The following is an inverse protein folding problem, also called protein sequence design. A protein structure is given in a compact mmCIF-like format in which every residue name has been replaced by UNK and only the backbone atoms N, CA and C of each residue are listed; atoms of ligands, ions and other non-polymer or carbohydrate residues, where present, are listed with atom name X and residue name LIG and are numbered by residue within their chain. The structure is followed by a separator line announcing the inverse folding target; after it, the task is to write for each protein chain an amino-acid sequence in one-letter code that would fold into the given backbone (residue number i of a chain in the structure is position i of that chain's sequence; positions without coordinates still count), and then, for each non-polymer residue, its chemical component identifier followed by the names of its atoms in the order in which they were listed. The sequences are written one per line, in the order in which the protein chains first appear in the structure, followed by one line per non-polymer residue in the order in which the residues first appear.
data_IF_820294232668
#
_entry.id   IF_820294232668
#
_cell.length_a   1.000
_cell.length_b   1.000
_cell.length_c   1.000
_cell.angle_alpha   90.00
_cell.angle_beta   90.00
_cell.angle_gamma   90.00
#
_symmetry.space_group_name_H-M   'P 1'
#
loop_
_entity.id
_entity.type
_entity.pdbx_description
1 polymer ?
#
# COMPACT_ATOMS: atom_id res chain seq x y z
N UNK A 1 -7.43 -2.98 -15.94
CA UNK A 1 -5.39 -3.87 -15.36
C UNK A 1 -5.07 -2.66 -14.75
N UNK A 2 -4.48 -2.63 -13.34
CA UNK A 2 -3.21 -1.60 -12.75
C UNK A 2 -2.16 -2.36 -13.04
N UNK A 3 -1.19 -1.19 -13.30
CA UNK A 3 0.20 -1.75 -13.34
C UNK A 3 1.20 -0.80 -12.38
N UNK A 4 2.23 -0.92 -11.99
CA UNK A 4 3.15 0.22 -11.23
C UNK A 4 4.27 -0.99 -10.66
N UNK A 5 5.26 0.02 -10.49
CA UNK A 5 7.05 -0.66 -9.76
C UNK A 5 7.01 0.93 -9.41
N UNK A 6 7.44 0.53 -7.87
CA UNK A 6 7.58 0.93 -6.80
C UNK A 6 9.13 0.57 -6.08
N UNK A 7 9.94 2.11 -6.69
CA UNK A 7 11.15 1.61 -6.10
C UNK A 7 11.36 2.68 -5.16
N UNK A 8 12.26 2.03 -3.92
CA UNK A 8 13.17 3.00 -2.95
C UNK A 8 14.58 3.08 -2.98
N UNK A 9 15.11 4.22 -2.74
CA UNK A 9 16.32 4.46 -2.71
C UNK A 9 17.31 5.22 -1.52
N UNK A 10 18.10 4.95 -1.36
CA UNK A 10 18.66 5.87 -0.58
C UNK A 10 19.14 6.67 -0.98
N UNK A 11 18.93 8.57 -0.67
CA UNK A 11 18.81 9.38 -1.27
C UNK A 11 20.51 9.81 -0.12
N UNK A 12 20.43 9.23 1.10
CA UNK A 12 22.22 9.74 1.73
C UNK A 12 23.39 9.75 1.24
N UNK A 13 23.55 8.55 0.16
CA UNK A 13 24.66 8.20 -0.56
C UNK A 13 24.92 9.36 -2.24
N UNK A 14 26.16 9.35 -2.29
CA UNK A 14 26.31 10.04 -3.71
C UNK A 14 25.69 9.40 -5.00
N UNK A 15 25.32 7.78 -4.60
CA UNK A 15 25.04 6.85 -6.17
C UNK A 15 23.21 6.58 -5.94
N UNK A 16 22.52 7.09 -4.61
CA UNK A 16 21.45 7.12 -4.76
C UNK A 16 21.02 5.78 -4.97
N UNK A 17 21.78 4.58 -4.11
CA UNK A 17 21.53 3.45 -4.19
C UNK A 17 20.13 2.94 -4.35
N UNK A 18 19.41 1.57 -4.88
CA UNK A 18 18.18 1.59 -5.16
C UNK A 18 18.05 0.35 -3.83
N UNK A 19 17.40 0.44 -3.15
CA UNK A 19 17.17 -0.51 -1.96
C UNK A 19 16.26 -1.72 -2.76
N UNK A 20 14.85 -1.40 -2.73
CA UNK A 20 14.04 -2.30 -3.59
C UNK A 20 13.63 -2.06 -4.72
N UNK A 21 12.28 -2.53 -5.73
CA UNK A 21 11.50 -2.57 -6.31
C UNK A 21 10.40 -3.43 -6.11
N UNK A 22 9.25 -2.81 -6.03
CA UNK A 22 8.09 -3.61 -6.14
C UNK A 22 7.25 -3.75 -7.26
N UNK A 23 7.07 -4.84 -7.68
CA UNK A 23 6.04 -5.38 -9.07
C UNK A 23 4.88 -5.54 -8.75
N UNK A 24 3.59 -4.74 -9.23
CA UNK A 24 3.03 -4.86 -9.20
C UNK A 24 1.58 -4.71 -10.19
N UNK A 25 1.00 -5.96 -10.39
CA UNK A 25 0.19 -6.21 -11.55
C UNK A 25 -1.57 -6.27 -11.02
N UNK A 26 -2.52 -6.04 -11.11
CA UNK A 26 -3.64 -6.67 -10.53
C UNK A 26 -4.70 -6.29 -11.99
N UNK A 27 -6.01 -7.06 -11.71
CA UNK A 27 -7.38 -6.55 -12.29
C UNK A 27 -7.99 -6.81 -11.29
N UNK A 28 -8.67 -5.90 -11.25
CA UNK A 28 -9.91 -4.90 -10.32
C UNK A 28 -10.64 -5.18 -11.10
N UNK A 29 -12.18 -6.01 -10.28
CA UNK A 29 -13.61 -5.18 -10.45
C UNK A 29 -14.62 -4.61 -9.50
N UNK A 30 -14.94 -3.69 -10.30
CA UNK A 30 -15.77 -2.79 -9.06
C UNK A 30 -16.72 -2.51 -9.40
N UNK A 31 -17.60 -2.17 -8.12
CA UNK A 31 -18.62 -1.59 -8.41
C UNK A 31 -19.50 -0.58 -7.56
N UNK A 32 -20.28 0.29 -7.93
CA UNK A 32 -20.47 1.45 -7.23
C UNK A 32 -21.97 1.66 -6.92
N UNK A 33 -22.73 1.58 -5.84
CA UNK A 33 -24.31 2.02 -6.11
C UNK A 33 -24.60 2.77 -4.82
N UNK A 34 -25.30 3.66 -5.01
CA UNK A 34 -25.62 4.84 -3.98
C UNK A 34 -24.59 4.79 -3.23
N UNK A 35 -24.30 5.07 -2.07
CA UNK A 35 -23.17 4.52 -0.79
C UNK A 35 -22.47 3.75 -0.78
N UNK A 36 -22.63 2.67 -1.53
CA UNK A 36 -21.98 1.65 -1.29
C UNK A 36 -21.02 1.32 -2.38
N UNK A 37 -19.70 0.57 -2.54
CA UNK A 37 -18.83 0.40 -2.80
C UNK A 37 -18.31 -0.44 -3.04
N UNK A 38 -18.39 -1.54 -3.76
CA UNK A 38 -16.86 -2.73 -3.37
C UNK A 38 -15.83 -3.21 -4.65
N UNK A 39 -15.21 -3.64 -4.33
CA UNK A 39 -14.05 -4.17 -5.01
C UNK A 39 -13.37 -6.00 -4.65
N UNK A 40 -13.25 -6.38 -6.27
CA UNK A 40 -12.66 -7.60 -5.57
C UNK A 40 -11.57 -7.56 -7.15
N UNK A 41 -10.59 -7.58 -6.81
CA UNK A 41 -8.90 -7.30 -7.37
C UNK A 41 -7.97 -9.14 -7.14
N UNK A 42 -7.73 -9.25 -8.75
CA UNK A 42 -7.18 -10.50 -8.20
C UNK A 42 -5.62 -10.13 -8.20
N UNK A 43 -4.31 -10.15 -7.90
CA UNK A 43 -3.12 -9.00 -8.25
C UNK A 43 -1.98 -10.29 -8.22
N UNK A 44 -1.22 -9.68 -8.66
CA UNK A 44 0.09 -10.40 -8.51
C UNK A 44 1.72 -9.28 -8.32
N UNK A 45 2.43 -9.96 -7.04
CA UNK A 45 2.98 -8.59 -6.59
C UNK A 45 4.29 -9.36 -6.21
N UNK A 46 5.64 -8.94 -6.95
CA UNK A 46 6.86 -9.36 -7.03
C UNK A 46 7.53 -8.22 -6.27
N UNK A 47 9.10 -7.93 -5.39
CA UNK A 47 9.99 -7.95 -4.80
C UNK A 47 11.39 -8.13 -5.41
N UNK A 48 12.33 -7.26 -6.02
CA UNK A 48 13.66 -7.36 -6.21
C UNK A 48 14.63 -6.15 -5.59
N UNK A 49 15.34 -6.58 -4.68
CA UNK A 49 16.30 -6.11 -3.84
C UNK A 49 17.39 -5.07 -5.21
N UNK A 50 17.93 -4.00 -4.64
CA UNK A 50 19.03 -3.67 -5.44
C UNK A 50 20.73 -4.33 -5.51
N UNK A 51 21.16 -4.50 -6.13
CA UNK A 51 22.21 -5.31 -6.97
C UNK A 51 23.07 -5.04 -5.95
N UNK A 52 23.30 -3.61 -5.17
CA UNK A 52 24.33 -2.49 -4.47
C UNK A 52 24.11 -3.43 -2.91
N UNK A 53 22.69 -3.95 -2.63
CA UNK A 53 22.09 -4.43 -1.04
C UNK A 53 22.46 -5.72 -1.33
N UNK A 54 22.53 -6.53 -2.19
CA UNK A 54 22.84 -7.72 -2.77
C UNK A 54 24.67 -7.81 -2.24
N UNK A 55 25.31 -7.15 -2.93
CA UNK A 55 26.36 -6.72 -2.72
C UNK A 55 27.02 -6.45 -1.34
N UNK A 56 26.31 -5.86 -0.53
CA UNK A 56 26.30 -5.70 0.83
C UNK A 56 25.95 -6.64 1.61
N UNK A 57 25.74 -7.63 1.40
CA UNK A 57 25.19 -9.26 2.10
C UNK A 57 23.83 -9.17 2.35
N UNK A 58 23.11 -8.32 2.09
CA UNK A 58 21.55 -8.26 2.48
C UNK A 58 21.06 -9.94 2.16
N UNK A 59 20.47 -10.65 2.51
CA UNK A 59 20.06 -12.09 2.55
C UNK A 59 18.90 -11.48 1.76
N UNK A 60 18.45 -12.04 0.27
CA UNK A 60 17.45 -11.70 -0.54
C UNK A 60 16.40 -12.94 -0.54
N UNK A 61 15.11 -12.55 -0.30
CA UNK A 61 13.82 -13.49 0.13
C UNK A 61 13.53 -13.29 -1.40
N UNK A 62 13.16 -14.29 -1.96
CA UNK A 62 12.29 -14.22 -3.23
C UNK A 62 10.85 -13.88 -3.16
N UNK A 63 10.54 -12.54 -2.77
CA UNK A 63 9.27 -12.05 -2.27
C UNK A 63 8.28 -12.12 -4.15
N UNK A 64 7.15 -12.98 -3.99
CA UNK A 64 6.16 -13.00 -5.18
C UNK A 64 4.96 -13.66 -4.45
N UNK A 65 4.11 -13.45 -4.73
CA UNK A 65 2.77 -13.41 -4.28
C UNK A 65 1.79 -13.25 -5.46
N UNK A 66 1.01 -13.85 -4.87
CA UNK A 66 -0.60 -13.83 -5.55
C UNK A 66 -1.54 -13.81 -4.79
N UNK A 67 -2.90 -12.94 -4.79
CA UNK A 67 -3.58 -12.62 -3.82
C UNK A 67 -5.18 -12.49 -5.01
N UNK A 68 -6.27 -13.09 -4.19
CA UNK A 68 -7.95 -12.43 -4.13
C UNK A 68 -7.86 -11.25 -3.14
N UNK A 69 -8.15 -9.95 -3.32
CA UNK A 69 -8.34 -9.25 -2.05
C UNK A 69 -9.79 -9.11 -2.86
N UNK A 70 -10.49 -8.66 -1.77
CA UNK A 70 -12.12 -7.85 -1.36
C UNK A 70 -11.95 -6.86 -0.81
N UNK A 71 -12.79 -5.92 -1.23
CA UNK A 71 -12.96 -4.42 -0.54
C UNK A 71 -14.20 -4.54 -0.15
N UNK A 72 -15.07 -3.87 0.83
CA UNK A 72 -15.81 -3.18 0.96
C UNK A 72 -16.10 -1.97 1.95
N UNK A 73 -16.72 -0.50 0.75
CA UNK A 73 -16.65 0.86 1.34
C UNK A 73 -18.24 1.26 1.72
N UNK A 74 -18.83 2.10 2.77
CA UNK A 74 -19.73 3.07 2.60
C UNK A 74 -19.59 4.47 2.95
N UNK A 75 -20.28 4.73 1.58
CA UNK A 75 -19.61 6.70 1.62
C UNK A 75 -20.66 7.66 1.45
N UNK A 76 -21.12 7.71 2.92
CA UNK A 76 -22.27 8.84 3.23
C UNK A 76 -21.69 9.90 2.81
N UNK A 77 -21.95 10.95 1.87
CA UNK A 77 -21.56 12.59 2.08
C UNK A 77 -20.21 12.69 1.87
N UNK A 78 -19.54 12.90 1.83
CA UNK A 78 -17.68 13.12 2.30
C UNK A 78 -17.08 12.47 3.30
N UNK A 79 -17.65 11.24 3.58
CA UNK A 79 -16.85 9.99 4.46
C UNK A 79 -17.00 9.08 4.13
N UNK A 80 -16.31 7.97 4.42
CA UNK A 80 -16.15 6.63 3.51
C UNK A 80 -15.52 6.02 5.44
N UNK A 81 -15.88 4.74 5.25
CA UNK A 81 -15.16 3.67 5.64
C UNK A 81 -15.10 2.21 5.15
N UNK A 82 -14.50 1.75 4.99
CA UNK A 82 -14.17 0.33 4.34
C UNK A 82 -13.69 -0.37 5.09
N UNK A 83 -14.01 -1.84 4.87
CA UNK A 83 -13.29 -3.07 5.26
C UNK A 83 -12.55 -4.29 4.17
N UNK A 84 -12.27 -5.23 4.90
CA UNK A 84 -12.19 -6.59 3.90
C UNK A 84 -10.63 -7.39 3.83
N UNK A 85 -10.23 -7.57 3.11
CA UNK A 85 -8.48 -8.82 3.04
C UNK A 85 -8.56 -9.14 1.29
N UNK A 86 -7.59 -9.82 1.80
CA UNK A 86 -7.11 -10.70 0.69
C UNK A 86 -6.86 -11.85 1.20
N UNK A 87 -7.02 -13.02 0.48
CA UNK A 87 -6.76 -14.34 0.33
C UNK A 87 -4.91 -14.55 -0.60
N UNK A 88 -4.42 -15.35 -0.19
CA UNK A 88 -3.00 -15.79 -1.26
C UNK A 88 -3.10 -17.10 -1.55
N UNK A 89 -3.58 -16.52 -3.48
CA UNK A 89 -3.71 -17.88 -3.96
C UNK A 89 -2.30 -18.34 -3.98
N UNK A 90 -1.14 -18.20 -3.87
CA UNK A 90 0.48 -18.84 -4.22
C UNK A 90 0.96 -17.50 -3.76
N UNK A 91 1.99 -18.01 -2.89
CA UNK A 91 3.06 -17.34 -2.17
C UNK A 91 4.62 -17.91 -2.48
N UNK A 92 5.30 -17.59 -2.74
CA UNK A 92 6.87 -18.22 -3.21
C UNK A 92 7.45 -18.21 -1.68
N UNK A 93 7.01 -17.26 -0.78
CA UNK A 93 7.91 -17.09 0.70
C UNK A 93 7.61 -18.11 1.02
N UNK A 94 6.65 -19.14 1.59
CA UNK A 94 6.68 -20.26 2.27
C UNK A 94 7.61 -21.51 1.88
N UNK A 95 8.38 -21.42 0.92
CA UNK A 95 9.72 -22.63 0.66
C UNK A 95 10.89 -21.71 0.86
N UNK A 96 11.02 -20.25 1.01
CA UNK A 96 12.07 -19.68 1.64
C UNK A 96 12.83 -19.99 3.06
N UNK A 97 13.96 -20.24 2.79
CA UNK A 97 14.99 -21.30 3.58
C UNK A 97 14.97 -20.03 5.08
N UNK A 98 15.63 -19.29 4.89
CA UNK A 98 15.27 -18.33 5.89
C UNK A 98 13.96 -17.65 6.65
N UNK A 99 13.03 -17.67 6.18
CA UNK A 99 11.65 -17.91 6.79
C UNK A 99 11.46 -19.31 7.90
N UNK A 100 12.10 -20.18 7.26
CA UNK A 100 11.87 -21.58 8.09
C UNK A 100 10.30 -22.33 8.07
N UNK A 101 10.46 -23.27 8.60
CA UNK A 101 9.60 -24.40 8.24
C UNK A 101 7.84 -23.80 8.65
N UNK A 102 7.92 -22.71 9.57
CA UNK A 102 6.29 -22.65 10.54
C UNK A 102 5.97 -21.27 9.93
N UNK A 103 6.10 -20.77 8.97
CA UNK A 103 5.72 -19.61 7.82
C UNK A 103 4.76 -19.77 7.32
N UNK A 104 4.17 -18.92 7.44
CA UNK A 104 2.76 -18.49 6.49
C UNK A 104 2.30 -17.84 5.99
N UNK A 105 1.51 -17.83 4.90
CA UNK A 105 1.27 -16.78 4.30
C UNK A 105 0.24 -16.27 3.51
N UNK A 106 -1.38 -16.91 4.49
CA UNK A 106 -2.26 -16.80 4.05
C UNK A 106 -2.91 -16.02 3.31
N UNK A 107 -3.00 -14.52 4.35
CA UNK A 107 -4.28 -13.70 4.21
C UNK A 107 -3.90 -12.66 4.48
N UNK A 108 -4.78 -11.06 4.95
CA UNK A 108 -4.47 -9.86 5.18
C UNK A 108 -5.83 -9.27 5.85
N UNK A 109 -6.21 -8.90 6.92
CA UNK A 109 -7.13 -7.78 6.82
C UNK A 109 -6.98 -6.92 7.04
N UNK A 110 -8.11 -5.87 6.50
CA UNK A 110 -7.47 -4.60 6.37
C UNK A 110 -8.74 -3.70 6.55
N UNK A 111 -9.04 -2.64 7.50
CA UNK A 111 -9.71 -1.64 7.74
C UNK A 111 -9.60 0.26 7.96
N UNK A 112 -10.49 0.91 7.22
CA UNK A 112 -10.17 2.04 7.10
C UNK A 112 -11.17 2.84 7.39
N UNK A 113 -10.95 4.25 7.48
CA UNK A 113 -12.15 5.59 7.31
C UNK A 113 -10.57 6.95 6.47
N UNK A 114 -11.84 7.68 6.14
CA UNK A 114 -11.34 8.79 5.10
C UNK A 114 -12.48 9.77 4.88
N UNK A 115 -12.18 10.77 5.29
CA UNK A 115 -13.19 12.25 5.01
C UNK A 115 -12.61 13.21 4.17
N UNK A 116 -12.96 14.23 3.62
CA UNK A 116 -12.84 15.15 2.30
C UNK A 116 -13.59 16.27 3.47
N UNK A 117 -12.93 17.24 3.12
CA UNK A 117 -13.83 18.71 3.47
C UNK A 117 -13.17 19.45 2.72
N UNK A 118 -14.51 20.54 2.17
CA UNK A 118 -14.59 21.83 1.72
C UNK A 118 -14.32 22.88 2.75
N UNK A 119 -13.02 23.67 3.35
CA UNK A 119 -12.95 24.66 4.59
C UNK A 119 -13.47 25.84 3.37
N UNK A 120 -13.12 26.23 2.50
CA UNK A 120 -13.44 27.18 1.24
C UNK A 120 -14.58 27.26 0.81
N UNK A 121 -14.66 28.72 0.52
CA UNK A 121 -16.06 28.66 -0.51
C UNK A 121 -16.39 28.08 -1.84
N UNK A 122 -14.86 27.20 -1.81
CA UNK A 122 -13.91 27.20 -3.35
C UNK A 122 -14.17 25.51 -3.41
N UNK A 123 -15.28 25.33 -4.46
CA UNK A 123 -15.09 23.92 -4.89
C UNK A 123 -13.82 22.74 -4.93
N UNK A 124 -12.96 23.98 -5.68
CA UNK A 124 -11.62 23.32 -6.14
C UNK A 124 -10.82 23.05 -4.96
N UNK A 125 -10.84 23.30 -3.95
CA UNK A 125 -10.10 22.93 -3.16
C UNK A 125 -10.10 22.03 -1.71
N UNK A 126 -10.03 21.06 -1.34
CA UNK A 126 -10.37 20.38 -0.42
C UNK A 126 -9.37 20.05 0.46
N UNK A 127 -9.70 19.30 1.68
CA UNK A 127 -8.76 18.84 2.68
C UNK A 127 -9.13 17.22 2.90
N UNK A 128 -8.18 16.58 3.08
CA UNK A 128 -8.51 14.61 2.55
C UNK A 128 -7.71 14.35 4.07
N UNK A 129 -8.28 13.56 4.70
CA UNK A 129 -7.36 12.89 5.87
C UNK A 129 -8.23 11.16 5.82
N UNK A 130 -7.29 10.38 6.44
CA UNK A 130 -8.17 9.09 6.55
C UNK A 130 -6.81 8.25 7.50
N UNK A 131 -7.03 7.33 7.68
CA UNK A 131 -6.34 6.22 8.51
C UNK A 131 -6.74 4.90 7.93
N UNK A 132 -5.83 4.33 8.06
CA UNK A 132 -5.71 2.75 7.48
C UNK A 132 -4.81 1.94 8.51
N UNK A 133 -5.62 0.99 8.61
CA UNK A 133 -4.87 -0.41 9.59
C UNK A 133 -5.40 -1.86 8.39
N UNK A 134 -4.19 -2.26 8.71
CA UNK A 134 -3.80 -3.85 8.14
C UNK A 134 -3.20 -4.49 9.50
N UNK A 135 -3.44 -6.04 9.13
CA UNK A 135 -2.91 -7.24 9.42
C UNK A 135 -2.70 -8.64 8.89
N UNK A 136 -0.98 -9.27 8.52
CA UNK A 136 -1.14 -10.07 7.86
C UNK A 136 -0.72 -11.28 8.52
N UNK A 137 -0.95 -12.75 7.74
CA UNK A 137 -0.18 -14.09 8.71
C UNK A 137 1.02 -13.79 8.18
N UNK A 138 1.75 -13.35 7.22
CA UNK A 138 3.23 -13.45 7.18
C UNK A 138 3.58 -12.27 7.85
N UNK A 139 2.91 -11.63 8.96
CA UNK A 139 3.96 -10.58 9.63
C UNK A 139 3.27 -10.93 10.75
N UNK A 140 2.74 -12.50 11.13
CA UNK A 140 2.36 -13.05 12.48
C UNK A 140 1.14 -11.91 13.28
N UNK A 141 0.25 -11.45 12.41
CA UNK A 141 -0.64 -10.80 12.45
C UNK A 141 -0.27 -9.11 13.35
N UNK A 142 1.16 -8.72 12.99
CA UNK A 142 0.91 -8.01 13.27
C UNK A 142 0.49 -6.12 12.50
N UNK A 143 -0.23 -5.46 13.84
CA UNK A 143 -0.24 -4.27 12.96
C UNK A 143 -0.04 -3.47 12.70
N UNK A 144 -0.39 -2.81 11.81
CA UNK A 144 0.04 -1.58 10.59
C UNK A 144 -0.74 -0.55 10.51
N UNK A 145 -0.10 0.39 10.78
CA UNK A 145 -1.23 1.25 10.90
C UNK A 145 -0.42 2.92 10.18
N UNK A 146 -1.34 3.18 9.40
CA UNK A 146 -1.12 4.23 8.02
C UNK A 146 -2.07 5.45 8.64
N UNK A 147 -1.75 6.97 8.52
CA UNK A 147 -2.13 8.05 8.48
C UNK A 147 -1.77 8.88 7.41
N UNK A 148 -3.31 9.21 6.59
CA UNK A 148 -3.00 10.65 5.85
C UNK A 148 -3.46 11.65 5.58
N UNK A 149 -2.58 12.95 5.97
CA UNK A 149 -3.22 14.30 5.50
C UNK A 149 -3.18 14.89 4.39
N UNK A 150 -4.30 15.76 3.49
CA UNK A 150 -3.57 16.01 2.14
C UNK A 150 -4.33 17.37 2.24
N UNK A 151 -3.68 18.04 0.99
CA UNK A 151 -4.62 19.26 0.28
C UNK A 151 -4.57 18.94 -0.97
N UNK A 152 -5.96 18.63 -1.40
CA UNK A 152 -6.24 18.21 -2.87
C UNK A 152 -6.55 19.27 -3.68
N UNK A 153 -6.01 20.28 -4.68
CA UNK A 153 -6.81 21.11 -5.83
C UNK A 153 -7.05 20.35 -7.32
N UNK A 154 -8.57 20.77 -7.69
CA UNK A 154 -8.82 20.03 -8.75
C UNK A 154 -9.06 21.34 -9.82
N UNK A 155 -8.74 21.50 -11.02
CA UNK A 155 -9.02 22.20 -12.33
C UNK A 155 -9.24 20.92 -13.30
N UNK A 156 -11.07 20.92 -12.99
CA UNK A 156 -11.63 20.55 -14.49
C UNK A 156 -11.24 18.92 -14.01
N UNK A 157 -10.76 18.05 -14.93
CA UNK A 157 -10.00 16.85 -15.01
C UNK A 157 -8.77 16.80 -14.49
N UNK A 158 -7.84 17.99 -13.97
CA UNK A 158 -6.48 17.87 -13.54
C UNK A 158 -6.89 17.77 -11.77
N UNK A 159 -6.35 16.92 -11.21
CA UNK A 159 -6.17 17.13 -9.94
C UNK A 159 -4.47 16.94 -9.08
N UNK A 160 -4.59 17.94 -8.29
CA UNK A 160 -2.91 17.93 -7.12
C UNK A 160 -3.24 17.15 -5.94
N UNK A 161 -2.42 16.58 -5.32
CA UNK A 161 -2.65 16.44 -4.13
C UNK A 161 -1.12 16.37 -3.48
N UNK A 162 -0.71 17.46 -2.55
CA UNK A 162 0.07 16.99 -1.45
C UNK A 162 -0.42 16.54 -0.10
N UNK A 163 0.34 15.44 0.22
CA UNK A 163 -0.27 14.67 1.44
C UNK A 163 0.84 14.47 2.68
N UNK A 164 0.94 14.78 3.81
CA UNK A 164 1.81 14.31 5.06
C UNK A 164 1.15 12.67 5.10
N UNK A 165 2.43 11.58 5.44
CA UNK A 165 1.95 10.65 5.92
C UNK A 165 2.85 10.48 6.92
N UNK A 166 2.15 9.46 7.85
CA UNK A 166 2.48 8.28 8.82
C UNK A 166 2.53 7.35 9.03
N UNK A 167 3.31 6.57 9.02
CA UNK A 167 3.08 5.26 8.89
C UNK A 167 3.98 4.49 10.49
N UNK A 168 3.75 3.39 10.79
CA UNK A 168 3.74 2.45 11.94
C UNK A 168 3.77 1.11 11.88
N UNK A 169 4.43 0.16 11.57
CA UNK A 169 5.04 -1.31 11.32
C UNK A 169 5.38 -1.95 10.73
N UNK A 170 4.59 -3.20 10.22
CA UNK A 170 5.78 -3.82 9.31
C UNK A 170 5.99 -3.11 7.78
N UNK A 171 7.06 -3.09 6.91
CA UNK A 171 7.56 -2.74 6.10
C UNK A 171 6.09 -2.71 4.75
N UNK A 172 6.37 -1.98 4.13
CA UNK A 172 5.15 -2.20 3.08
C UNK A 172 5.93 -2.58 1.58
N UNK A 173 7.17 -2.99 1.46
CA UNK A 173 7.47 -3.62 1.10
C UNK A 173 8.15 -5.02 0.60
N UNK A 174 8.23 -5.51 -0.44
CA UNK A 174 7.89 -6.91 -0.54
C UNK A 174 9.18 -7.73 0.00
N UNK A 175 10.04 -7.09 0.18
CA UNK A 175 11.50 -7.52 0.43
C UNK A 175 11.83 -7.35 2.12
N UNK A 176 11.01 -6.82 2.48
CA UNK A 176 11.23 -5.88 3.70
C UNK A 176 10.31 -6.01 4.82
N UNK A 177 9.53 -6.84 4.51
CA UNK A 177 8.16 -7.15 5.36
C UNK A 177 8.29 -7.26 6.54
N UNK A 178 9.25 -8.04 6.81
CA UNK A 178 9.96 -8.72 8.18
C UNK A 178 10.61 -7.46 9.32
N UNK A 179 10.54 -6.44 8.20
CA UNK A 179 10.99 -5.23 9.14
C UNK A 179 9.81 -4.22 9.42
N UNK A 180 10.30 -4.00 10.83
CA UNK A 180 9.17 -2.93 11.42
C UNK A 180 10.13 -1.17 10.91
N UNK A 181 8.93 -0.76 10.57
CA UNK A 181 9.35 0.80 9.92
C UNK A 181 8.24 1.76 10.63
N UNK A 182 9.01 3.26 10.96
CA UNK A 182 8.31 4.35 11.41
C UNK A 182 8.53 5.51 11.28
N UNK A 183 7.84 6.03 10.21
CA UNK A 183 8.62 7.35 9.42
C UNK A 183 7.46 8.29 9.16
N UNK A 184 7.86 9.63 9.12
CA UNK A 184 6.72 10.04 8.29
C UNK A 184 7.23 10.68 6.97
N UNK A 185 6.20 10.86 5.86
CA UNK A 185 6.68 10.88 4.56
C UNK A 185 5.24 12.33 3.56
N UNK A 186 6.29 12.48 2.88
CA UNK A 186 5.34 13.16 1.96
C UNK A 186 4.87 13.15 1.16
N UNK A 187 3.83 12.96 -0.09
CA UNK A 187 3.18 12.13 -0.82
C UNK A 187 2.61 13.05 -1.81
N UNK A 188 3.38 13.11 -3.40
CA UNK A 188 2.41 14.17 -4.10
C UNK A 188 1.90 13.20 -5.28
N UNK A 189 0.75 13.18 -5.41
CA UNK A 189 -0.27 12.56 -6.59
C UNK A 189 -0.66 13.61 -7.50
N UNK A 190 -0.32 13.31 -8.94
CA UNK A 190 -1.18 13.95 -9.82
C UNK A 190 -2.35 13.17 -10.82
N UNK A 191 -3.66 13.94 -10.64
CA UNK A 191 -4.34 13.07 -11.69
C UNK A 191 -4.77 13.91 -12.73
N UNK A 192 -4.60 13.16 -14.16
CA UNK A 192 -4.63 14.21 -15.80
C UNK A 192 -5.78 13.83 -16.39
#
# INVERSE_FOLDING_TARGET
LQAGVFGRFRLDVSSADLIASDWIVAFPVEIARGVWSGRLRLQHWSAHVGDELIEAGVERIDFTTETVEALLAYEPGDFRIYGGGSLVVRSSLENEVPLGPTFSDDGLIRFGVDASVHPWTRDEVSLEAGLDWQSSDRTEWASQLSVRIGLVVRDGHRSARLSGIYRNGPSPMGQFFLTDERYFGIELNLGL
#
